data_IF_144553680957
#
_entry.id   IF_144553680957
#
_cell.length_a   1.000
_cell.length_b   1.000
_cell.length_c   1.000
_cell.angle_alpha   90.00
_cell.angle_beta   90.00
_cell.angle_gamma   90.00
#
_symmetry.space_group_name_H-M   'P 1'
#
loop_
_entity.id
_entity.type
_entity.pdbx_description
1 polymer ?
#
# COMPACT_ATOMS: atom_id res chain seq x y z
N UNK A 1 -28.23 -32.65 11.72
CA UNK A 1 -29.80 -32.29 12.54
C UNK A 1 -30.24 -33.88 13.35
N UNK A 2 -30.15 -33.77 14.98
CA UNK A 2 -30.66 -35.11 15.68
C UNK A 2 -32.14 -35.03 15.52
N UNK A 3 -32.58 -36.17 16.05
CA UNK A 3 -33.92 -36.69 15.75
C UNK A 3 -34.79 -35.95 16.49
N UNK A 4 -34.63 -35.23 17.72
CA UNK A 4 -35.21 -34.41 18.22
C UNK A 4 -35.78 -33.17 17.43
N UNK A 5 -34.39 -32.26 17.30
CA UNK A 5 -34.73 -31.12 16.11
C UNK A 5 -35.29 -31.33 14.72
N UNK A 6 -35.44 -32.33 14.35
CA UNK A 6 -36.55 -33.03 13.28
C UNK A 6 -37.99 -32.81 13.35
N UNK A 7 -37.95 -33.35 14.91
CA UNK A 7 -39.95 -33.59 15.04
C UNK A 7 -39.70 -32.12 15.01
N UNK A 8 -39.09 -31.04 15.66
CA UNK A 8 -39.60 -30.21 16.24
C UNK A 8 -39.77 -29.10 15.18
N UNK A 9 -38.93 -29.21 14.31
CA UNK A 9 -38.56 -28.89 12.71
C UNK A 9 -40.15 -29.33 12.14
N UNK A 10 -40.45 -30.56 12.09
CA UNK A 10 -41.65 -31.32 11.65
C UNK A 10 -43.05 -30.91 11.67
N UNK A 11 -42.84 -30.52 13.22
CA UNK A 11 -44.08 -29.88 14.01
C UNK A 11 -44.48 -28.47 13.89
N UNK A 12 -43.45 -28.04 13.63
CA UNK A 12 -43.27 -26.41 12.88
C UNK A 12 -43.86 -26.08 11.84
N UNK A 13 -43.24 -27.07 10.84
CA UNK A 13 -43.28 -26.92 9.03
C UNK A 13 -45.07 -27.09 8.89
N UNK A 14 -45.78 -27.90 9.73
CA UNK A 14 -47.46 -28.41 9.92
C UNK A 14 -48.11 -27.60 10.24
N UNK A 15 -47.60 -26.31 11.04
CA UNK A 15 -48.28 -25.36 11.47
C UNK A 15 -48.46 -24.04 10.29
N UNK A 16 -47.31 -24.48 9.18
CA UNK A 16 -46.99 -23.64 8.38
C UNK A 16 -47.76 -23.79 6.76
N UNK A 17 -47.78 -25.42 6.80
CA UNK A 17 -48.41 -25.82 5.57
C UNK A 17 -49.32 -25.18 4.87
N UNK A 18 -50.10 -24.95 5.36
CA UNK A 18 -51.74 -23.85 4.93
C UNK A 18 -51.01 -22.47 4.34
N UNK A 19 -50.27 -21.62 5.56
CA UNK A 19 -50.16 -20.54 4.98
C UNK A 19 -49.61 -20.01 3.76
N UNK A 20 -50.30 -19.30 3.39
CA UNK A 20 -49.75 -18.59 1.82
C UNK A 20 -48.50 -17.77 1.93
N UNK A 21 -47.30 -18.10 1.17
CA UNK A 21 -46.40 -17.43 1.30
C UNK A 21 -46.22 -16.11 0.32
N UNK A 22 -46.37 -14.65 0.21
CA UNK A 22 -46.21 -13.72 -0.65
C UNK A 22 -44.44 -13.71 -0.68
N UNK A 23 -43.89 -14.16 -1.54
CA UNK A 23 -42.90 -13.85 -2.21
C UNK A 23 -42.61 -12.78 -2.12
N UNK A 24 -43.21 -11.51 -2.46
CA UNK A 24 -42.96 -10.49 -3.17
C UNK A 24 -42.60 -9.69 -1.82
N UNK A 25 -43.77 -9.73 -0.83
CA UNK A 25 -44.03 -8.74 0.44
C UNK A 25 -42.25 -9.61 0.87
N UNK A 26 -42.38 -10.96 1.14
CA UNK A 26 -41.10 -11.47 2.24
C UNK A 26 -39.62 -11.07 1.87
N UNK A 27 -39.36 -11.17 0.64
CA UNK A 27 -38.61 -10.61 -0.18
C UNK A 27 -38.09 -9.63 0.16
N UNK A 28 -38.59 -8.62 0.18
CA UNK A 28 -38.65 -7.16 0.20
C UNK A 28 -38.14 -6.58 1.50
N UNK A 29 -38.99 -7.33 2.77
CA UNK A 29 -38.90 -7.43 4.47
C UNK A 29 -37.37 -7.92 4.37
N UNK A 30 -37.05 -8.87 4.21
CA UNK A 30 -35.69 -9.10 4.00
C UNK A 30 -34.70 -8.31 3.63
N UNK A 31 -35.04 -8.07 2.82
CA UNK A 31 -34.21 -6.80 1.83
C UNK A 31 -33.66 -5.73 2.71
N UNK A 32 -34.75 -5.40 3.28
CA UNK A 32 -34.97 -4.08 4.19
C UNK A 32 -34.04 -4.13 5.51
N UNK A 33 -34.39 -5.44 6.37
CA UNK A 33 -33.70 -6.14 7.45
C UNK A 33 -32.33 -5.86 7.05
N UNK A 34 -31.66 -6.92 6.11
CA UNK A 34 -30.56 -6.86 5.46
C UNK A 34 -29.70 -5.55 5.40
N UNK A 35 -30.19 -4.85 4.59
CA UNK A 35 -29.53 -3.24 4.56
C UNK A 35 -29.93 -2.32 6.01
N UNK A 36 -30.95 -3.13 7.05
CA UNK A 36 -30.95 -2.09 7.76
C UNK A 36 -29.56 -2.43 8.98
N UNK A 37 -29.46 -4.01 8.86
CA UNK A 37 -28.32 -4.64 9.74
C UNK A 37 -26.68 -3.89 9.35
N UNK A 38 -27.00 -4.01 7.59
CA UNK A 38 -25.33 -3.34 7.77
C UNK A 38 -25.47 -2.05 7.38
N UNK A 39 -26.36 -1.41 7.66
CA UNK A 39 -26.52 0.13 8.01
C UNK A 39 -25.88 0.27 9.38
N UNK A 40 -26.66 -0.23 10.08
CA UNK A 40 -25.90 0.39 11.96
C UNK A 40 -25.25 -0.52 12.06
N UNK A 41 -24.30 -1.35 11.32
CA UNK A 41 -22.93 -2.10 11.45
C UNK A 41 -22.12 -1.14 11.17
N UNK A 42 -22.21 -0.49 9.76
CA UNK A 42 -21.43 0.41 9.69
C UNK A 42 -21.35 1.35 10.51
N UNK A 43 -22.31 2.06 11.01
CA UNK A 43 -22.24 3.14 12.26
C UNK A 43 -22.15 3.19 13.11
N UNK A 44 -21.83 1.81 13.34
CA UNK A 44 -21.33 1.63 14.68
C UNK A 44 -19.69 1.30 14.48
N UNK A 45 -19.41 1.01 13.38
CA UNK A 45 -17.92 0.64 12.73
C UNK A 45 -17.11 1.96 12.76
N UNK A 46 -17.88 2.74 12.45
CA UNK A 46 -17.78 4.38 12.20
C UNK A 46 -17.92 5.09 12.96
N UNK A 47 -18.16 4.69 14.59
CA UNK A 47 -18.75 5.44 15.48
C UNK A 47 -17.06 5.45 16.39
N UNK A 48 -16.88 3.65 16.37
CA UNK A 48 -15.95 3.03 17.23
C UNK A 48 -14.56 3.26 16.52
N UNK A 49 -14.19 3.46 15.48
CA UNK A 49 -13.23 4.78 14.84
C UNK A 49 -13.15 5.67 15.00
N UNK A 50 -13.92 6.15 14.97
CA UNK A 50 -13.92 7.84 15.39
C UNK A 50 -13.63 7.70 16.93
N UNK A 51 -13.88 7.19 17.63
CA UNK A 51 -13.26 7.40 19.01
C UNK A 51 -11.83 6.67 18.99
N UNK A 52 -11.38 5.60 18.81
CA UNK A 52 -10.28 4.62 18.77
C UNK A 52 -9.51 5.72 17.93
N UNK A 53 -9.68 6.35 17.21
CA UNK A 53 -8.73 7.10 16.25
C UNK A 53 -8.65 8.58 16.74
N UNK A 54 -9.09 9.23 17.51
CA UNK A 54 -9.44 10.61 18.01
C UNK A 54 -8.23 10.61 19.24
N UNK A 55 -7.55 11.93 19.13
CA UNK A 55 -6.91 11.88 20.50
C UNK A 55 -7.95 12.12 21.77
N UNK A 56 -7.99 12.62 22.85
CA UNK A 56 -8.36 13.16 23.65
C UNK A 56 -7.10 14.33 24.28
N UNK A 57 -7.60 15.53 23.86
CA UNK A 57 -6.96 16.09 25.18
C UNK A 57 -8.02 17.64 25.78
N UNK A 58 -8.01 17.45 27.22
CA UNK A 58 -8.94 17.95 27.74
C UNK A 58 -9.38 19.76 27.15
N UNK A 59 -10.86 19.90 27.27
CA UNK A 59 -11.52 20.57 27.69
C UNK A 59 -11.25 21.44 25.90
N UNK A 60 -12.21 21.41 25.58
CA UNK A 60 -12.88 21.82 23.94
C UNK A 60 -12.38 22.22 22.39
N UNK A 61 -11.44 21.16 22.02
CA UNK A 61 -11.19 21.04 20.81
C UNK A 61 -11.58 19.68 19.82
N UNK A 62 -12.38 19.92 18.80
CA UNK A 62 -12.74 18.80 18.04
C UNK A 62 -11.86 17.71 18.46
N UNK A 63 -12.23 16.45 18.21
CA UNK A 63 -11.30 14.78 17.99
C UNK A 63 -10.42 14.68 17.09
N UNK A 64 -9.23 14.55 16.95
CA UNK A 64 -8.22 13.42 16.07
C UNK A 64 -8.43 12.71 15.52
N UNK A 65 -9.84 12.64 15.17
CA UNK A 65 -10.34 11.03 14.36
C UNK A 65 -10.18 11.44 12.55
N UNK A 66 -10.41 10.29 12.27
CA UNK A 66 -10.45 9.53 10.79
C UNK A 66 -11.85 8.82 11.15
N UNK A 67 -12.64 9.81 9.83
CA UNK A 67 -13.63 8.91 9.36
C UNK A 67 -13.78 7.69 8.17
N UNK A 68 -14.30 6.74 8.82
CA UNK A 68 -14.24 5.64 7.27
C UNK A 68 -15.10 5.89 6.20
N UNK A 69 -16.05 6.86 6.73
CA UNK A 69 -16.74 6.92 5.12
C UNK A 69 -16.14 7.87 4.38
N UNK A 70 -15.03 8.58 4.43
CA UNK A 70 -13.97 9.35 3.64
C UNK A 70 -12.99 8.71 2.75
N UNK A 71 -13.16 7.34 2.97
CA UNK A 71 -12.23 6.29 2.10
C UNK A 71 -12.71 5.14 1.50
N UNK A 72 -12.88 5.01 0.31
CA UNK A 72 -13.05 3.97 -0.48
C UNK A 72 -13.02 2.71 0.02
N UNK A 73 -12.09 2.26 0.94
CA UNK A 73 -11.57 0.81 1.09
C UNK A 73 -10.90 0.89 2.49
N UNK A 74 -11.11 -0.24 2.98
CA UNK A 74 -10.49 -0.59 4.79
C UNK A 74 -9.33 -0.30 4.57
N UNK A 75 -7.99 -0.42 3.28
CA UNK A 75 -6.47 -0.56 3.45
C UNK A 75 -6.34 1.37 3.12
N UNK A 76 -7.51 2.05 2.27
CA UNK A 76 -7.11 3.58 2.44
C UNK A 76 -7.52 4.27 3.55
N UNK A 77 -8.50 3.83 4.52
CA UNK A 77 -8.69 4.11 5.86
C UNK A 77 -7.44 3.71 6.91
N UNK A 78 -7.13 2.92 6.86
CA UNK A 78 -5.88 2.05 7.25
C UNK A 78 -4.87 2.85 7.34
N UNK A 79 -4.08 3.74 6.42
CA UNK A 79 -3.48 4.54 5.56
C UNK A 79 -4.01 6.32 6.23
N UNK A 80 -4.94 6.10 5.80
CA UNK A 80 -5.51 7.52 6.56
C UNK A 80 -5.14 7.92 8.19
N UNK A 81 -5.37 6.55 9.03
CA UNK A 81 -5.23 6.95 10.53
C UNK A 81 -3.55 6.54 10.71
N UNK A 82 -2.72 5.77 9.66
CA UNK A 82 -1.10 5.85 10.06
C UNK A 82 -1.11 7.28 9.26
N UNK A 83 -1.11 7.72 8.76
CA UNK A 83 -1.01 9.12 7.95
C UNK A 83 -1.26 9.96 9.46
N UNK A 84 -2.32 9.95 9.91
CA UNK A 84 -2.70 11.05 10.76
C UNK A 84 -2.18 10.98 12.23
N UNK A 85 -1.76 10.01 12.46
CA UNK A 85 -1.45 9.30 13.81
C UNK A 85 -0.19 9.01 14.51
N UNK A 86 0.78 7.98 13.26
CA UNK A 86 1.95 7.65 13.10
C UNK A 86 2.68 8.24 12.47
N UNK A 87 2.54 9.08 11.15
CA UNK A 87 3.58 9.61 10.47
C UNK A 87 3.11 11.15 10.06
N UNK A 88 3.57 11.60 11.60
CA UNK A 88 3.59 13.45 12.02
C UNK A 88 4.57 13.92 11.39
N UNK A 89 4.10 14.88 10.55
CA UNK A 89 4.98 15.91 9.28
C UNK A 89 5.64 16.75 10.27
N UNK A 90 6.72 17.56 9.89
CA UNK A 90 7.26 18.59 10.63
C UNK A 90 7.18 19.60 9.66
N UNK A 91 7.12 21.01 9.73
CA UNK A 91 7.03 21.76 9.03
C UNK A 91 7.32 23.23 10.19
N UNK A 92 7.88 24.02 9.78
CA UNK A 92 8.40 25.60 9.80
C UNK A 92 7.15 26.56 9.28
N UNK A 93 6.96 26.85 10.30
CA UNK A 93 6.15 28.22 9.62
C UNK A 93 6.95 29.75 9.97
N UNK A 94 6.59 30.71 8.78
CA UNK A 94 6.86 31.71 8.90
C UNK A 94 6.46 32.61 9.55
N UNK A 95 7.12 33.09 10.61
CA UNK A 95 6.54 34.41 11.34
C UNK A 95 6.65 35.78 11.65
N UNK A 96 5.99 36.83 10.51
CA UNK A 96 6.06 38.05 9.98
C UNK A 96 5.94 38.97 11.54
N UNK A 97 6.76 39.96 11.50
CA UNK A 97 6.17 41.23 12.26
C UNK A 97 5.66 42.34 11.67
N UNK A 98 4.53 42.68 11.64
CA UNK A 98 3.55 43.43 11.00
C UNK A 98 4.37 44.97 10.45
N UNK A 99 5.31 45.35 11.40
CA UNK A 99 5.59 46.67 11.11
C UNK A 99 7.49 46.66 10.73
N UNK A 100 7.79 45.34 11.03
CA UNK A 100 9.29 44.92 9.87
C UNK A 100 9.42 43.86 8.69
N UNK A 101 10.27 44.25 7.72
CA UNK A 101 10.37 42.88 6.53
C UNK A 101 11.49 41.91 7.40
N UNK A 102 11.17 41.42 8.67
CA UNK A 102 12.07 40.51 9.85
C UNK A 102 10.68 39.29 9.73
N UNK A 103 11.90 38.29 9.18
CA UNK A 103 10.97 36.98 9.27
C UNK A 103 11.71 35.75 10.16
N UNK A 104 10.65 35.58 11.20
CA UNK A 104 11.44 34.26 11.93
C UNK A 104 10.93 32.83 11.40
N UNK A 105 11.30 31.90 11.74
CA UNK A 105 10.61 30.70 11.02
C UNK A 105 10.95 30.01 12.23
N UNK A 106 9.36 29.33 12.52
CA UNK A 106 9.12 28.72 13.84
C UNK A 106 8.88 27.14 13.64
N UNK A 107 9.03 26.11 14.54
CA UNK A 107 9.07 24.55 14.15
C UNK A 107 7.54 25.22 14.21
N UNK A 108 6.47 23.78 13.26
CA UNK A 108 4.72 23.80 13.31
C UNK A 108 4.63 22.39 13.14
N UNK A 109 3.67 22.18 13.66
CA UNK A 109 3.39 20.10 13.89
C UNK A 109 1.67 21.08 13.33
N UNK A 110 0.65 20.78 12.66
CA UNK A 110 -0.18 20.50 11.67
C UNK A 110 -1.11 19.95 12.78
N UNK A 111 -2.76 20.23 12.91
CA UNK A 111 -3.75 19.91 13.74
C UNK A 111 -4.99 20.42 13.13
N UNK A 112 -5.99 19.93 13.86
CA UNK A 112 -6.96 19.77 13.21
C UNK A 112 -7.91 20.70 12.92
N UNK A 113 -7.58 21.53 14.08
CA UNK A 113 -8.12 23.23 14.37
C UNK A 113 -7.44 24.35 13.14
N UNK A 114 -6.32 23.88 12.94
CA UNK A 114 -4.90 24.75 12.65
C UNK A 114 -3.72 23.98 12.69
N UNK A 115 -3.27 24.67 13.88
CA UNK A 115 -1.71 24.49 13.59
C UNK A 115 -0.90 24.69 15.25
N UNK A 116 -0.24 24.30 15.81
CA UNK A 116 0.48 24.82 17.05
C UNK A 116 2.11 24.75 16.50
N UNK A 117 2.39 26.00 17.06
CA UNK A 117 3.74 26.50 16.88
C UNK A 117 5.00 26.53 18.04
N UNK A 118 6.03 26.08 18.26
CA UNK A 118 6.94 25.81 19.33
C UNK A 118 7.49 27.09 19.18
N UNK A 119 7.41 27.53 20.73
CA UNK A 119 7.24 28.97 20.83
C UNK A 119 7.68 28.73 22.51
N UNK A 120 9.00 29.59 22.99
CA UNK A 120 9.49 29.02 24.61
C UNK A 120 9.54 27.84 25.00
N UNK A 121 10.11 27.12 24.46
CA UNK A 121 9.89 25.59 24.78
C UNK A 121 8.73 25.27 25.24
N UNK A 122 7.75 25.68 24.52
CA UNK A 122 6.30 25.03 24.88
C UNK A 122 5.73 25.07 22.78
N UNK A 123 4.83 24.36 23.36
CA UNK A 123 3.70 23.86 21.71
C UNK A 123 2.50 25.01 22.01
N UNK A 124 2.60 25.86 21.59
CA UNK A 124 1.23 26.56 21.56
C UNK A 124 0.20 26.68 20.39
N UNK A 125 -0.81 26.67 20.50
CA UNK A 125 -1.66 26.88 19.25
C UNK A 125 -1.53 27.86 17.97
N UNK A 126 -2.11 28.44 17.19
CA UNK A 126 -1.86 29.24 16.37
C UNK A 126 -2.37 30.60 17.10
N UNK A 127 -3.84 30.31 17.48
CA UNK A 127 -4.71 31.29 17.83
C UNK A 127 -3.67 31.50 19.15
N UNK A 128 -3.21 30.90 20.40
CA UNK A 128 -3.05 31.47 21.39
C UNK A 128 -1.95 31.91 21.39
N UNK A 129 -0.42 31.59 20.57
CA UNK A 129 0.32 32.11 19.90
C UNK A 129 0.03 33.91 19.75
N UNK A 130 -0.66 34.23 18.71
CA UNK A 130 -1.13 35.43 18.10
C UNK A 130 -1.54 36.26 19.54
N UNK A 131 -2.51 35.50 19.93
CA UNK A 131 -2.73 36.11 21.13
C UNK A 131 -2.07 36.63 21.95
N UNK A 132 -0.54 35.95 22.81
CA UNK A 132 0.56 36.64 23.12
C UNK A 132 1.60 37.20 22.00
N UNK A 133 1.35 37.11 21.03
CA UNK A 133 2.14 37.97 19.90
C UNK A 133 1.33 38.63 19.34
N UNK A 134 0.43 39.71 19.73
CA UNK A 134 -0.57 40.39 18.76
C UNK A 134 0.26 41.14 17.41
N UNK A 135 1.13 41.39 17.35
CA UNK A 135 1.96 42.39 16.32
C UNK A 135 3.14 41.20 15.32
N UNK A 136 2.37 40.23 15.49
CA UNK A 136 2.87 39.00 14.63
C UNK A 136 2.25 38.49 13.95
N UNK A 137 1.51 37.87 12.50
CA UNK A 137 1.39 36.96 11.88
C UNK A 137 1.83 36.39 10.94
N UNK A 138 1.14 34.63 10.74
CA UNK A 138 1.84 33.76 9.74
C UNK A 138 2.03 34.12 8.09
N UNK A 139 2.73 33.63 7.91
CA UNK A 139 3.71 33.39 6.27
C UNK A 139 3.36 32.10 6.05
N UNK A 140 4.44 31.60 5.06
CA UNK A 140 4.29 30.44 4.15
C UNK A 140 4.89 29.44 4.99
N UNK A 141 4.23 28.09 5.04
CA UNK A 141 4.75 26.70 5.77
C UNK A 141 5.64 26.39 5.06
N UNK A 142 6.71 25.69 5.42
CA UNK A 142 7.80 25.42 5.25
C UNK A 142 7.87 23.73 5.19
N UNK A 143 7.75 22.68 3.91
CA UNK A 143 8.02 21.80 4.72
C UNK A 143 9.60 21.32 5.35
N UNK A 144 9.63 20.76 6.87
CA UNK A 144 11.16 20.32 6.89
C UNK A 144 11.42 18.80 6.87
N UNK A 145 10.67 17.76 7.68
CA UNK A 145 10.83 16.39 7.04
C UNK A 145 9.76 15.60 7.45
N UNK A 146 9.53 14.26 6.69
CA UNK A 146 8.53 13.65 7.39
C UNK A 146 9.35 12.42 7.31
N UNK A 147 8.92 10.94 7.94
CA UNK A 147 9.37 9.64 7.75
C UNK A 147 9.43 9.17 7.02
N UNK A 148 8.33 9.43 5.61
CA UNK A 148 8.03 9.03 4.50
C UNK A 148 8.51 10.25 3.37
N UNK A 149 8.81 10.03 2.46
CA UNK A 149 8.97 11.03 1.17
C UNK A 149 7.71 11.68 0.61
N UNK A 150 7.51 12.89 0.85
CA UNK A 150 6.80 13.84 0.86
C UNK A 150 6.72 13.96 -1.02
N UNK A 151 6.44 13.16 -1.86
CA UNK A 151 6.59 13.26 -3.07
C UNK A 151 5.75 14.68 -3.22
N UNK A 152 6.40 15.58 -4.14
CA UNK A 152 6.11 17.10 -4.58
C UNK A 152 4.83 16.62 -5.53
N UNK A 153 3.90 17.62 -4.99
CA UNK A 153 2.30 17.26 -6.40
C UNK A 153 3.14 17.12 -7.92
N UNK A 154 4.64 17.81 -7.83
CA UNK A 154 5.23 17.70 -9.46
C UNK A 154 6.26 16.62 -9.65
N UNK A 155 6.08 15.44 -8.73
CA UNK A 155 7.37 14.88 -8.59
C UNK A 155 8.45 15.44 -7.76
N UNK A 156 9.86 14.35 -7.98
CA UNK A 156 11.07 14.82 -7.71
C UNK A 156 11.54 16.22 -8.88
N UNK A 157 11.08 16.19 -10.54
CA UNK A 157 11.48 17.02 -10.88
C UNK A 157 10.11 18.35 -11.57
N UNK A 158 10.70 19.39 -11.67
CA UNK A 158 9.59 20.40 -11.76
C UNK A 158 8.50 19.99 -13.43
N UNK A 159 7.47 19.40 -13.25
CA UNK A 159 6.51 19.35 -14.23
C UNK A 159 5.10 18.79 -13.74
N UNK A 160 5.26 17.20 -13.10
CA UNK A 160 4.55 16.42 -13.66
C UNK A 160 3.21 15.18 -12.75
N UNK A 161 2.27 15.46 -12.51
CA UNK A 161 1.53 14.36 -11.93
C UNK A 161 1.17 12.95 -12.07
N UNK A 162 2.17 12.51 -13.45
CA UNK A 162 2.46 10.99 -13.28
C UNK A 162 3.88 11.04 -12.64
N UNK A 163 4.07 9.35 -12.74
CA UNK A 163 5.37 8.55 -12.53
C UNK A 163 6.13 9.05 -13.78
N UNK A 164 7.34 9.99 -13.64
CA UNK A 164 8.61 10.36 -14.57
C UNK A 164 9.09 9.35 -15.18
N UNK A 165 9.15 7.98 -14.24
CA UNK A 165 9.48 6.90 -14.78
C UNK A 165 8.69 5.86 -15.67
N UNK A 166 7.57 5.58 -15.20
CA UNK A 166 6.51 5.10 -15.79
C UNK A 166 5.93 5.85 -17.72
N UNK A 167 6.44 7.44 -17.48
CA UNK A 167 6.22 8.01 -18.59
C UNK A 167 7.71 7.73 -19.50
N UNK A 168 8.82 7.66 -18.97
CA UNK A 168 9.93 7.13 -19.83
C UNK A 168 10.08 5.55 -20.36
N UNK A 169 9.51 5.19 -19.33
CA UNK A 169 9.19 3.57 -20.03
C UNK A 169 8.20 3.36 -20.74
N UNK A 170 7.01 4.08 -21.03
CA UNK A 170 6.11 3.99 -22.05
C UNK A 170 6.51 4.85 -23.39
N UNK A 171 7.19 5.67 -23.18
CA UNK A 171 7.49 6.39 -24.43
C UNK A 171 8.64 5.68 -24.84
N UNK A 172 9.80 4.92 -24.61
CA UNK A 172 10.49 3.98 -24.95
C UNK A 172 9.78 3.02 -25.26
N UNK A 173 8.93 2.12 -24.79
CA UNK A 173 8.12 1.07 -25.03
C UNK A 173 7.24 1.55 -26.47
N UNK A 174 6.81 2.76 -26.97
CA UNK A 174 6.23 3.61 -28.32
C UNK A 174 7.36 3.36 -29.46
N UNK A 175 8.77 3.70 -28.98
CA UNK A 175 10.05 4.02 -29.42
C UNK A 175 9.79 2.43 -30.12
N UNK A 176 10.71 1.20 -28.82
CA UNK A 176 10.53 0.14 -29.37
C UNK A 176 9.82 -0.65 -29.82
N UNK A 177 8.90 -0.55 -29.82
CA UNK A 177 7.85 -1.72 -30.51
C UNK A 177 7.31 -0.59 -31.10
N UNK A 178 7.34 0.86 -31.67
CA UNK A 178 6.76 1.19 -32.78
C UNK A 178 5.77 0.92 -33.06
N UNK A 179 4.59 1.73 -31.96
CA UNK A 179 3.51 1.68 -31.56
C UNK A 179 3.08 3.01 -30.35
N UNK A 180 1.43 3.44 -31.12
CA UNK A 180 0.96 4.96 -30.03
C UNK A 180 0.99 4.42 -28.85
N UNK A 181 1.27 4.47 -27.62
CA UNK A 181 0.67 4.50 -26.13
C UNK A 181 0.59 5.47 -25.64
N UNK A 182 -0.75 5.68 -25.72
CA UNK A 182 -1.65 7.32 -24.96
C UNK A 182 -1.15 6.73 -23.38
N UNK A 183 -0.44 7.53 -22.90
CA UNK A 183 -0.14 8.16 -21.15
C UNK A 183 -0.89 9.49 -21.19
N UNK A 184 -0.43 9.82 -19.46
CA UNK A 184 -0.54 11.24 -19.00
C UNK A 184 0.05 12.38 -19.60
N UNK A 185 1.17 12.11 -20.56
CA UNK A 185 1.87 13.05 -20.94
C UNK A 185 1.48 13.24 -22.53
N UNK A 186 0.62 12.78 -23.16
CA UNK A 186 0.32 12.82 -24.34
C UNK A 186 -1.30 12.92 -24.42
N UNK A 187 -1.85 12.12 -25.05
CA UNK A 187 -3.55 12.15 -24.70
C UNK A 187 -4.32 11.96 -23.56
N UNK A 188 -3.15 11.88 -22.46
CA UNK A 188 -3.98 11.93 -20.78
C UNK A 188 -4.08 10.20 -20.90
N UNK A 189 -4.59 10.02 -19.44
CA UNK A 189 -4.37 8.67 -18.79
C UNK A 189 -5.68 8.33 -19.37
N UNK A 190 -5.69 7.10 -19.93
CA UNK A 190 -6.77 5.97 -20.69
C UNK A 190 -7.91 5.35 -19.74
N UNK A 191 -9.08 5.80 -19.37
CA UNK A 191 -10.23 5.76 -18.63
C UNK A 191 -10.84 4.31 -19.60
N UNK A 192 -10.81 3.27 -18.71
CA UNK A 192 -11.32 1.79 -19.24
C UNK A 192 -12.71 1.69 -19.46
N UNK A 193 -13.65 1.64 -20.97
CA UNK A 193 -15.00 1.55 -20.72
C UNK A 193 -15.94 1.36 -20.13
N UNK A 194 -17.08 1.90 -20.03
CA UNK A 194 -17.56 1.48 -18.34
C UNK A 194 -17.39 1.21 -17.15
N UNK A 195 -15.81 2.02 -16.73
CA UNK A 195 -15.24 1.61 -15.24
C UNK A 195 -14.72 3.36 -14.62
N UNK A 196 -14.44 3.42 -13.63
CA UNK A 196 -14.33 5.09 -13.05
C UNK A 196 -12.33 4.77 -13.31
N UNK A 197 -11.86 3.80 -13.70
CA UNK A 197 -10.31 3.59 -13.55
C UNK A 197 -9.25 3.91 -14.60
N UNK A 198 -8.43 4.38 -14.40
CA UNK A 198 -7.77 4.80 -15.61
C UNK A 198 -6.09 3.98 -15.19
N UNK A 199 -5.54 3.85 -16.50
CA UNK A 199 -4.55 3.07 -16.78
C UNK A 199 -3.38 3.93 -16.74
N UNK A 200 -1.80 3.37 -16.55
CA UNK A 200 -0.56 4.11 -16.77
C UNK A 200 -0.42 4.54 -18.30
N UNK A 201 -0.79 3.59 -19.12
CA UNK A 201 -0.34 3.62 -20.36
C UNK A 201 -1.35 2.76 -21.11
N UNK A 202 -2.12 3.30 -22.04
CA UNK A 202 -3.09 2.21 -23.21
C UNK A 202 -2.41 2.16 -24.87
N UNK A 203 -2.67 1.14 -25.65
CA UNK A 203 -2.03 1.14 -26.82
C UNK A 203 -3.58 0.32 -27.37
N UNK A 204 -4.04 1.26 -28.23
CA UNK A 204 -5.34 1.18 -29.05
C UNK A 204 -4.80 -0.03 -30.10
N UNK A 205 -3.91 0.45 -31.13
CA UNK A 205 -3.51 -0.75 -32.34
C UNK A 205 -3.03 -1.94 -31.46
N UNK A 206 -2.61 -2.24 -30.50
CA UNK A 206 -2.74 -3.61 -29.91
C UNK A 206 -3.38 -4.16 -28.89
N UNK A 207 -4.31 -3.33 -28.70
CA UNK A 207 -5.36 -2.78 -27.31
C UNK A 207 -4.85 -3.59 -25.71
N UNK A 208 -3.22 -2.99 -25.89
CA UNK A 208 -2.72 -3.93 -24.42
C UNK A 208 -2.89 -2.34 -23.37
N UNK A 209 -2.91 -2.82 -22.11
CA UNK A 209 -2.67 -2.09 -21.58
C UNK A 209 -1.57 -2.10 -20.18
N UNK A 210 -0.59 -0.86 -20.23
CA UNK A 210 0.37 -0.85 -19.43
C UNK A 210 0.61 -0.29 -17.83
N UNK A 211 1.18 -1.16 -16.85
CA UNK A 211 1.10 -0.58 -15.67
C UNK A 211 2.38 -0.79 -15.17
N UNK A 212 2.73 0.22 -14.29
CA UNK A 212 4.09 0.34 -13.59
C UNK A 212 4.26 -0.39 -12.53
N UNK A 213 3.32 -0.44 -11.43
CA UNK A 213 4.07 -1.32 -10.57
C UNK A 213 2.53 -2.59 -9.71
N UNK A 214 3.43 -3.50 -10.07
CA UNK A 214 3.19 -4.69 -9.54
C UNK A 214 2.41 -5.26 -8.34
N UNK A 215 1.65 -5.64 -8.29
CA UNK A 215 0.76 -6.50 -6.91
C UNK A 215 1.23 -7.90 -7.06
N UNK A 216 0.29 -8.64 -5.93
CA UNK A 216 1.31 -10.17 -5.35
C UNK A 216 1.59 -10.95 -6.82
N UNK A 217 2.69 -11.89 -6.46
CA UNK A 217 2.68 -12.90 -6.82
C UNK A 217 1.61 -13.96 -6.84
N UNK A 218 0.67 -14.34 -8.17
CA UNK A 218 -0.51 -15.61 -7.99
C UNK A 218 0.42 -15.97 -9.85
N UNK A 219 0.66 -17.52 -9.24
CA UNK A 219 1.54 -17.88 -10.08
C UNK A 219 0.62 -19.87 -10.32
N UNK A 220 0.59 -20.30 -11.14
CA UNK A 220 0.58 -22.10 -10.54
C UNK A 220 1.00 -22.46 -11.79
N UNK A 221 1.50 -23.39 -11.30
CA UNK A 221 2.44 -24.42 -11.92
C UNK A 221 2.04 -25.71 -12.52
N UNK A 222 0.84 -26.28 -11.33
CA UNK A 222 0.02 -27.43 -12.18
C UNK A 222 -1.23 -27.08 -11.34
N UNK A 223 -2.54 -27.11 -12.48
CA UNK A 223 -3.80 -27.24 -12.72
C UNK A 223 -4.12 -28.11 -12.09
N UNK A 224 -3.42 -29.29 -11.79
CA UNK A 224 -4.34 -30.66 -11.48
C UNK A 224 -2.93 -31.37 -11.23
N UNK A 225 -3.22 -32.03 -9.86
CA UNK A 225 -2.67 -33.16 -9.40
C UNK A 225 -3.51 -34.56 -9.03
N UNK A 226 -3.16 -35.61 -9.41
CA UNK A 226 -3.82 -36.27 -8.71
C UNK A 226 -2.83 -37.05 -7.83
N UNK A 227 -2.92 -37.17 -6.48
CA UNK A 227 -2.03 -37.68 -5.60
C UNK A 227 -1.71 -39.13 -5.22
N UNK A 228 -0.65 -39.57 -5.46
CA UNK A 228 -0.80 -41.26 -5.46
C UNK A 228 -0.48 -41.73 -4.30
N UNK A 229 -0.45 -42.95 -3.87
CA UNK A 229 -0.75 -43.52 -2.54
C UNK A 229 -0.42 -43.27 -1.17
N UNK A 230 0.73 -42.85 -1.76
CA UNK A 230 1.84 -42.09 -0.57
C UNK A 230 2.49 -40.57 -0.42
N UNK A 231 1.43 -40.02 -1.53
CA UNK A 231 1.55 -38.58 -1.18
C UNK A 231 0.60 -37.73 -1.00
N UNK A 232 1.10 -36.64 -0.26
CA UNK A 232 0.36 -35.76 0.61
C UNK A 232 0.58 -34.61 -0.33
N UNK A 233 -0.61 -33.58 -0.48
CA UNK A 233 -0.77 -32.22 -0.90
C UNK A 233 -0.70 -31.05 0.82
N UNK A 234 0.50 -30.48 0.43
CA UNK A 234 0.32 -29.46 1.89
C UNK A 234 -0.22 -28.43 1.38
N UNK A 235 -0.89 -27.41 1.90
CA UNK A 235 -1.40 -25.98 1.99
C UNK A 235 -0.37 -25.23 2.93
N UNK A 236 0.25 -24.43 2.45
CA UNK A 236 0.74 -23.46 3.44
C UNK A 236 0.41 -22.41 3.04
N UNK A 237 0.09 -21.37 3.99
CA UNK A 237 -0.06 -19.86 3.74
C UNK A 237 0.39 -18.92 4.90
N UNK A 238 0.72 -17.83 4.83
CA UNK A 238 1.19 -17.06 5.36
C UNK A 238 0.75 -16.30 6.31
N UNK A 239 0.44 -16.32 7.31
CA UNK A 239 -0.37 -15.09 8.02
C UNK A 239 0.37 -13.76 8.60
N UNK A 240 -0.69 -13.09 7.96
CA UNK A 240 -0.75 -11.69 7.88
C UNK A 240 0.98 -11.37 7.40
N UNK A 241 1.08 -11.68 6.02
CA UNK A 241 2.86 -11.37 5.47
C UNK A 241 3.27 -9.96 5.21
N UNK A 242 2.06 -8.90 4.61
CA UNK A 242 2.13 -7.76 4.85
C UNK A 242 2.27 -7.06 5.64
N UNK A 243 1.42 -7.11 7.00
CA UNK A 243 1.88 -7.16 8.44
C UNK A 243 3.48 -6.78 8.81
N UNK A 244 3.72 -8.18 8.29
CA UNK A 244 5.12 -8.82 8.82
C UNK A 244 6.16 -7.99 8.34
N UNK A 245 5.82 -7.73 6.87
CA UNK A 245 6.86 -7.09 5.99
C UNK A 245 6.97 -5.22 6.35
N UNK A 246 6.05 -4.98 6.82
CA UNK A 246 5.71 -3.41 7.37
C UNK A 246 6.50 -3.34 8.72
N UNK A 247 6.34 -4.68 9.57
CA UNK A 247 7.35 -4.69 10.54
C UNK A 247 8.35 -4.93 10.56
N UNK A 248 8.90 -5.92 9.86
CA UNK A 248 9.91 -6.40 9.71
C UNK A 248 11.39 -5.86 8.85
N UNK A 249 10.57 -5.52 7.74
CA UNK A 249 11.37 -5.22 6.71
C UNK A 249 12.20 -3.71 6.68
N UNK A 250 12.86 -3.58 5.36
CA UNK A 250 14.03 -2.27 5.68
C UNK A 250 13.07 -1.38 4.69
N UNK A 251 12.53 0.08 5.21
CA UNK A 251 11.89 1.14 4.11
C UNK A 251 12.39 2.01 4.39
N UNK A 252 12.37 2.55 2.45
CA UNK A 252 13.14 4.19 2.11
C UNK A 252 12.40 5.49 2.96
N UNK A 253 13.56 6.33 3.74
CA UNK A 253 13.14 7.37 4.62
C UNK A 253 13.27 8.56 3.49
N UNK A 254 12.50 9.72 3.65
CA UNK A 254 13.07 10.94 2.81
C UNK A 254 13.10 11.01 1.03
N UNK A 255 13.73 11.79 0.73
CA UNK A 255 13.78 11.71 -1.13
C UNK A 255 14.79 10.95 -1.48
N UNK A 256 14.97 10.06 -2.53
CA UNK A 256 16.60 9.71 -3.23
C UNK A 256 17.04 10.17 -3.78
N UNK A 257 18.49 9.57 -4.14
CA UNK A 257 19.57 10.72 -4.88
C UNK A 257 19.21 9.81 -6.43
N UNK A 258 18.45 10.72 -7.04
CA UNK A 258 18.73 9.91 -8.44
C UNK A 258 20.27 9.93 -9.15
N UNK A 259 21.10 8.74 -9.70
CA UNK A 259 21.90 7.96 -10.24
C UNK A 259 21.52 7.88 -11.68
N UNK A 260 22.27 8.45 -12.46
CA UNK A 260 22.21 8.24 -13.96
C UNK A 260 23.23 7.81 -14.53
N UNK A 261 24.19 8.48 -13.93
CA UNK A 261 25.88 8.28 -14.68
C UNK A 261 26.85 7.71 -13.39
N UNK A 262 27.53 7.05 -13.34
CA UNK A 262 29.11 6.24 -12.46
C UNK A 262 28.27 5.49 -11.74
N UNK A 263 27.52 4.71 -11.93
CA UNK A 263 26.92 3.37 -11.50
C UNK A 263 28.29 2.92 -10.56
N UNK A 264 27.70 2.49 -9.37
CA UNK A 264 27.99 1.69 -8.18
C UNK A 264 28.05 0.29 -8.42
N UNK A 265 28.12 -0.85 -7.64
CA UNK A 265 27.77 -1.87 -7.20
C UNK A 265 26.13 -1.84 -7.05
N UNK A 266 25.28 -2.34 -7.21
CA UNK A 266 24.01 -2.34 -6.62
C UNK A 266 23.82 -2.80 -5.58
N UNK A 267 24.61 -3.77 -4.66
CA UNK A 267 24.25 -3.77 -3.18
C UNK A 267 24.06 -2.73 -2.33
N UNK A 268 25.25 -1.83 -2.90
CA UNK A 268 25.83 -0.82 -2.43
C UNK A 268 24.33 0.47 -2.52
N UNK A 269 22.97 -0.04 -3.32
CA UNK A 269 21.75 1.07 -3.30
C UNK A 269 21.04 0.25 -2.93
N UNK A 270 20.17 1.10 -1.93
CA UNK A 270 19.10 0.71 -0.89
C UNK A 270 17.74 1.89 -2.52
N UNK A 271 16.53 0.80 -2.91
CA UNK A 271 15.31 1.86 -3.39
C UNK A 271 14.91 0.74 -4.92
N UNK A 272 15.06 1.75 -5.99
CA UNK A 272 14.97 1.57 -7.26
C UNK A 272 15.46 1.55 -8.26
N UNK A 273 15.56 0.52 -9.08
CA UNK A 273 17.08 0.52 -10.04
C UNK A 273 16.36 -0.05 -11.34
N UNK A 274 16.37 0.96 -12.47
CA UNK A 274 16.23 0.50 -14.02
C UNK A 274 17.34 -0.30 -14.34
N UNK A 275 17.05 -1.40 -14.64
CA UNK A 275 17.98 -2.13 -15.53
C UNK A 275 17.83 -3.40 -16.84
N UNK A 276 18.46 -3.60 -17.50
CA UNK A 276 18.31 -4.97 -18.40
C UNK A 276 19.19 -5.55 -17.97
N UNK A 277 18.53 -6.75 -17.28
CA UNK A 277 18.88 -7.97 -16.96
C UNK A 277 18.30 -9.36 -17.68
N UNK A 278 19.51 -10.30 -17.71
CA UNK A 278 19.18 -11.49 -18.20
C UNK A 278 18.59 -12.15 -17.21
N UNK A 279 17.57 -13.21 -17.18
CA UNK A 279 17.31 -14.19 -16.54
C UNK A 279 18.26 -15.43 -17.16
N UNK A 280 18.44 -16.50 -15.89
CA UNK A 280 18.69 -17.78 -16.17
C UNK A 280 18.07 -19.01 -17.04
N UNK A 281 18.77 -19.96 -18.04
CA UNK A 281 17.46 -20.47 -18.61
C UNK A 281 16.76 -21.93 -17.83
N UNK A 282 17.00 -22.15 -17.09
CA UNK A 282 16.57 -23.18 -16.13
C UNK A 282 16.23 -22.98 -14.58
N UNK A 283 15.35 -22.45 -14.05
CA UNK A 283 14.91 -21.67 -12.84
C UNK A 283 13.30 -22.15 -13.10
N UNK A 284 12.88 -22.64 -11.76
CA UNK A 284 11.75 -23.46 -11.43
C UNK A 284 10.59 -22.29 -11.22
N UNK A 285 11.00 -21.45 -10.38
CA UNK A 285 10.32 -20.31 -9.84
C UNK A 285 11.34 -19.01 -10.46
N UNK A 286 11.23 -18.11 -11.49
CA UNK A 286 11.24 -17.40 -11.92
C UNK A 286 10.89 -15.95 -10.79
N UNK A 287 12.40 -15.29 -10.77
CA UNK A 287 11.76 -13.88 -9.76
C UNK A 287 11.31 -12.85 -10.14
N UNK A 288 11.86 -12.07 -11.31
CA UNK A 288 11.47 -11.07 -11.79
C UNK A 288 10.00 -11.22 -12.51
N UNK A 289 9.37 -10.57 -12.37
CA UNK A 289 7.74 -10.06 -13.03
C UNK A 289 8.27 -9.14 -14.03
N UNK A 290 7.29 -9.73 -15.11
CA UNK A 290 7.73 -8.86 -16.27
C UNK A 290 6.03 -8.77 -16.95
N UNK A 291 5.36 -7.47 -17.32
CA UNK A 291 3.67 -7.47 -17.50
C UNK A 291 3.59 -7.76 -18.94
N UNK A 292 2.97 -8.76 -19.52
CA UNK A 292 2.79 -8.80 -21.15
C UNK A 292 1.32 -9.47 -21.18
N UNK A 293 0.42 -8.51 -22.21
CA UNK A 293 -0.51 -9.67 -22.66
C UNK A 293 -1.83 -9.05 -21.08
N UNK A 294 -1.46 -7.81 -20.87
CA UNK A 294 -2.38 -7.75 -19.54
C UNK A 294 -2.33 -8.36 -18.31
N UNK A 295 -1.28 -9.37 -18.17
CA UNK A 295 -0.60 -10.03 -16.90
C UNK A 295 0.08 -10.01 -16.66
N UNK A 296 0.15 -10.06 -15.25
CA UNK A 296 1.68 -9.73 -14.41
C UNK A 296 2.73 -11.53 -14.39
N UNK A 297 3.49 -11.78 -15.25
CA UNK A 297 4.42 -13.39 -15.71
C UNK A 297 5.69 -13.31 -15.01
N UNK A 298 5.97 -14.04 -14.54
CA UNK A 298 7.74 -14.19 -14.27
C UNK A 298 8.30 -14.90 -15.14
N UNK A 299 8.64 -14.35 -16.63
CA UNK A 299 9.05 -15.40 -17.56
C UNK A 299 11.05 -15.73 -17.46
N UNK A 300 11.13 -16.26 -18.19
CA UNK A 300 12.77 -16.80 -17.52
C UNK A 300 13.59 -15.97 -19.48
N UNK A 301 12.64 -15.32 -20.45
CA UNK A 301 12.73 -15.19 -21.62
C UNK A 301 11.42 -13.87 -22.19
N UNK A 302 12.03 -12.98 -22.35
CA UNK A 302 10.99 -11.69 -22.99
C UNK A 302 10.26 -12.31 -24.10
N UNK A 303 11.46 -12.64 -24.99
CA UNK A 303 10.32 -12.95 -26.37
C UNK A 303 9.58 -14.28 -26.28
N UNK A 304 9.61 -15.45 -25.32
CA UNK A 304 8.73 -16.32 -24.98
C UNK A 304 7.72 -15.80 -24.40
N UNK A 305 7.44 -14.90 -23.93
CA UNK A 305 6.34 -14.43 -22.96
C UNK A 305 5.35 -13.88 -24.07
N UNK A 306 6.32 -12.93 -24.86
CA UNK A 306 5.47 -11.99 -25.46
C UNK A 306 4.73 -12.52 -26.96
N UNK A 307 5.44 -13.94 -27.42
CA UNK A 307 5.17 -14.39 -28.66
C UNK A 307 4.58 -15.88 -28.03
N UNK A 308 4.00 -15.90 -26.92
CA UNK A 308 2.91 -16.66 -25.62
C UNK A 308 3.46 -18.50 -26.57
N UNK A 309 5.14 -18.39 -26.52
CA UNK A 309 5.70 -19.86 -26.67
C UNK A 309 5.72 -21.22 -26.05
N UNK A 310 5.08 -22.32 -25.83
CA UNK A 310 4.76 -22.76 -25.30
C UNK A 310 6.23 -23.88 -25.53
N UNK A 311 6.68 -24.38 -25.91
CA UNK A 311 7.89 -24.93 -26.58
C UNK A 311 9.29 -24.40 -25.80
N UNK A 312 10.67 -25.41 -26.43
CA UNK A 312 11.41 -25.07 -25.96
C UNK A 312 12.15 -23.83 -26.41
N UNK A 313 12.76 -23.00 -25.46
CA UNK A 313 13.05 -21.73 -25.93
C UNK A 313 14.71 -22.38 -26.46
N UNK A 314 14.46 -21.47 -27.66
CA UNK A 314 15.81 -21.00 -28.58
C UNK A 314 16.53 -19.56 -29.04
N UNK A 315 15.72 -18.87 -28.44
CA UNK A 315 16.67 -17.28 -28.10
C UNK A 315 17.79 -16.89 -27.33
N UNK A 316 18.24 -15.87 -28.09
CA UNK A 316 19.69 -15.52 -28.03
C UNK A 316 19.46 -14.96 -26.75
N UNK A 317 20.78 -14.37 -25.70
CA UNK A 317 20.47 -13.30 -24.10
C UNK A 317 20.08 -11.89 -24.59
N UNK A 318 19.83 -11.51 -26.02
CA UNK A 318 19.04 -10.50 -26.02
C UNK A 318 18.06 -10.20 -26.19
N UNK A 319 17.77 -11.35 -26.73
CA UNK A 319 16.02 -11.25 -26.94
C UNK A 319 15.28 -12.03 -25.80
N UNK A 320 15.79 -12.76 -24.78
CA UNK A 320 15.77 -13.52 -23.80
C UNK A 320 15.46 -12.31 -22.46
N UNK A 321 16.60 -11.44 -22.47
CA UNK A 321 16.70 -10.28 -21.64
C UNK A 321 15.63 -9.16 -21.17
N UNK A 322 15.33 -8.77 -19.95
CA UNK A 322 13.80 -8.27 -19.47
C UNK A 322 14.80 -7.00 -19.25
N UNK A 323 14.27 -5.78 -19.75
CA UNK A 323 14.53 -4.44 -19.37
C UNK A 323 12.83 -4.05 -18.28
N UNK A 324 13.53 -3.47 -17.05
CA UNK A 324 12.32 -3.17 -15.71
C UNK A 324 13.02 -2.18 -15.05
N UNK A 325 11.91 -1.81 -14.09
CA UNK A 325 12.17 -1.07 -12.84
C UNK A 325 12.24 -2.06 -11.56
N UNK A 326 13.04 -2.54 -10.59
CA UNK A 326 13.03 -3.31 -9.84
C UNK A 326 13.38 -2.79 -8.48
N UNK A 327 13.03 -2.96 -7.36
CA UNK A 327 13.36 -3.13 -6.20
C UNK A 327 14.86 -3.46 -5.86
N UNK A 328 15.74 -2.89 -5.06
CA UNK A 328 16.93 -3.26 -5.44
C UNK A 328 17.43 -4.57 -4.55
N UNK A 329 16.33 -5.43 -3.81
CA UNK A 329 16.57 -6.12 -3.02
C UNK A 329 16.13 -7.24 -3.61
N UNK A 330 15.02 -7.03 -4.84
CA UNK A 330 14.33 -8.33 -5.38
C UNK A 330 15.33 -8.43 -7.37
N UNK A 331 16.40 -7.16 -6.93
CA UNK A 331 17.56 -7.70 -8.12
C UNK A 331 18.18 -8.56 -7.64
N UNK A 332 18.65 -8.05 -6.18
CA UNK A 332 19.77 -8.80 -5.67
C UNK A 332 19.22 -10.32 -5.05
N UNK A 333 17.84 -10.51 -4.70
CA UNK A 333 17.76 -11.98 -5.17
C UNK A 333 17.82 -12.50 -6.45
N UNK A 334 17.00 -11.58 -7.20
CA UNK A 334 17.42 -12.35 -8.73
C UNK A 334 19.17 -13.13 -9.51
N UNK A 335 19.58 -12.00 -8.89
CA UNK A 335 21.55 -12.47 -8.83
C UNK A 335 21.86 -13.73 -7.98
N UNK A 336 21.39 -13.69 -6.99
CA UNK A 336 21.34 -15.04 -6.14
C UNK A 336 20.74 -16.09 -6.76
N UNK A 337 20.00 -16.12 -7.47
CA UNK A 337 19.35 -16.99 -8.58
C UNK A 337 19.65 -17.37 -10.14
N UNK A 338 20.69 -16.32 -10.09
CA UNK A 338 21.85 -16.45 -11.65
C UNK A 338 20.85 -15.68 -12.31
N UNK A 339 20.60 -14.78 -12.21
CA UNK A 339 20.61 -13.44 -12.78
C UNK A 339 21.59 -12.47 -13.37
N UNK A 340 21.95 -12.11 -14.75
CA UNK A 340 22.63 -11.54 -14.62
C UNK A 340 22.39 -9.63 -15.01
N UNK A 341 22.78 -8.57 -14.27
CA UNK A 341 22.51 -7.43 -15.01
C UNK A 341 23.40 -7.01 -15.89
N UNK A 342 22.62 -6.52 -17.29
CA UNK A 342 23.42 -6.37 -18.25
C UNK A 342 23.61 -4.97 -18.31
N UNK A 343 22.89 -4.34 -17.67
CA UNK A 343 23.13 -2.77 -18.12
C UNK A 343 22.22 -2.29 -17.13
N UNK A 344 22.78 -1.00 -16.39
CA UNK A 344 21.71 -0.02 -15.54
C UNK A 344 21.42 1.05 -16.17
N UNK A 345 20.38 1.55 -15.74
CA UNK A 345 20.14 3.00 -16.57
C UNK A 345 20.00 4.10 -15.54
N UNK A 346 19.20 3.80 -14.61
CA UNK A 346 19.38 4.72 -13.69
C UNK A 346 18.87 4.20 -12.41
N UNK A 347 19.43 4.92 -11.32
CA UNK A 347 19.38 4.27 -9.96
C UNK A 347 18.40 5.40 -8.90
N UNK A 348 17.10 4.85 -8.01
CA UNK A 348 16.75 5.69 -7.18
C UNK A 348 17.41 5.20 -5.65
N UNK A 349 18.29 5.96 -5.40
CA UNK A 349 18.89 5.47 -4.11
C UNK A 349 18.32 6.06 -2.92
N UNK A 350 18.13 5.69 -1.67
CA UNK A 350 17.12 6.39 -0.63
C UNK A 350 19.01 5.64 0.19
N UNK A 351 19.66 7.48 0.96
CA UNK A 351 20.40 7.10 1.80
C UNK A 351 19.63 6.67 2.99
N UNK A 352 18.94 7.42 3.55
CA UNK A 352 17.78 6.88 4.55
C UNK A 352 17.55 6.30 4.42
N UNK A 353 17.17 5.36 5.39
CA UNK A 353 16.34 4.13 5.96
C UNK A 353 15.74 3.55 7.22
N UNK A 354 15.17 3.14 7.27
CA UNK A 354 14.35 2.72 8.70
C UNK A 354 14.00 1.08 8.55
N UNK A 355 14.76 0.24 9.92
CA UNK A 355 13.98 -1.15 9.73
C UNK A 355 13.89 -1.11 11.48
N UNK A 356 12.80 -2.52 12.05
CA UNK A 356 12.97 -2.89 12.92
C UNK A 356 14.02 -3.60 13.46
N UNK A 357 14.86 -3.35 15.15
CA UNK A 357 15.60 -3.83 15.23
C UNK A 357 15.35 -4.40 16.14
N UNK A 358 15.68 -5.97 16.48
CA UNK A 358 14.90 -7.11 17.17
C UNK A 358 15.76 -7.46 18.43
N UNK A 359 17.05 -7.20 18.41
CA UNK A 359 18.03 -7.04 19.39
C UNK A 359 17.70 -5.30 20.60
N UNK A 360 16.93 -4.44 19.74
CA UNK A 360 16.53 -3.23 20.95
C UNK A 360 14.87 -3.72 21.20
N UNK A 361 14.45 -4.23 20.41
CA UNK A 361 12.90 -4.04 19.89
C UNK A 361 12.29 -2.11 19.64
N UNK A 362 13.11 -2.28 19.06
CA UNK A 362 12.51 -0.08 18.34
C UNK A 362 13.04 -0.04 17.22
N UNK A 363 12.59 1.19 16.49
CA UNK A 363 12.62 1.53 15.23
C UNK A 363 11.57 0.43 14.30
N UNK A 364 11.83 0.96 12.90
CA UNK A 364 10.82 0.68 11.91
C UNK A 364 9.82 1.66 11.72
N UNK A 365 9.44 1.62 10.72
CA UNK A 365 8.38 2.63 10.62
C UNK A 365 6.74 2.29 10.25
N UNK A 366 6.37 1.36 10.19
CA UNK A 366 5.24 0.86 10.93
C UNK A 366 5.14 -0.20 11.98
N UNK A 367 5.96 0.20 12.95
CA UNK A 367 6.13 -1.18 13.98
C UNK A 367 4.96 -0.99 15.06
N UNK A 368 4.95 0.73 15.79
CA UNK A 368 3.88 0.92 16.63
C UNK A 368 2.55 0.56 16.17
N UNK A 369 1.90 0.71 14.86
CA UNK A 369 0.90 0.28 14.55
C UNK A 369 0.43 -0.86 13.77
N UNK A 370 1.83 -1.67 13.65
CA UNK A 370 1.59 -3.06 13.77
C UNK A 370 1.67 -3.86 14.98
N UNK A 371 1.83 -3.61 15.85
CA UNK A 371 2.49 -3.69 17.10
C UNK A 371 0.43 -3.31 17.77
N UNK A 372 0.09 -2.55 17.52
CA UNK A 372 -1.13 -1.98 18.04
C UNK A 372 -2.13 -2.71 17.71
N UNK A 373 -2.54 -2.84 16.13
CA UNK A 373 -3.70 -3.73 15.54
C UNK A 373 -3.90 -5.37 15.70
N UNK A 374 -2.30 -5.95 15.69
CA UNK A 374 -2.13 -6.86 16.29
C UNK A 374 -2.66 -7.08 17.45
N UNK A 375 -1.77 -6.86 18.69
CA UNK A 375 -2.33 -6.75 20.16
C UNK A 375 -4.11 -6.84 19.93
N UNK A 376 -4.77 -5.91 18.94
CA UNK A 376 -6.38 -5.93 19.67
C UNK A 376 -6.90 -6.89 18.32
N UNK A 377 -5.48 -7.51 17.36
CA UNK A 377 -6.61 -8.75 16.95
C UNK A 377 -6.56 -9.82 17.94
N UNK A 378 -5.62 -10.13 18.54
CA UNK A 378 -5.39 -11.43 19.55
C UNK A 378 -6.18 -11.00 20.57
N UNK A 379 -6.33 -9.95 21.37
CA UNK A 379 -7.46 -9.77 22.29
C UNK A 379 -9.10 -9.92 21.81
N UNK A 380 -9.34 -9.75 20.76
CA UNK A 380 -10.77 -10.32 19.69
C UNK A 380 -10.89 -11.58 19.50
N UNK A 381 -9.92 -11.87 19.32
CA UNK A 381 -10.14 -13.32 18.31
C UNK A 381 -10.17 -14.69 19.75
N UNK A 382 -10.16 -13.88 21.15
CA UNK A 382 -10.35 -14.67 22.25
C UNK A 382 -8.74 -15.42 22.77
N UNK A 383 -8.59 -15.64 24.26
CA UNK A 383 -7.31 -16.54 24.26
C UNK A 383 -7.34 -17.59 24.27
N UNK A 384 -5.88 -18.20 23.95
CA UNK A 384 -5.82 -19.68 24.10
C UNK A 384 -6.20 -20.26 25.44
N UNK A 385 -6.37 -21.44 25.12
CA UNK A 385 -7.02 -22.44 26.33
C UNK A 385 -6.42 -22.77 27.45
N UNK A 386 -5.16 -22.48 27.43
CA UNK A 386 -4.20 -22.34 28.79
C UNK A 386 -4.25 -20.51 29.47
N UNK A 387 -4.80 -19.70 28.83
CA UNK A 387 -4.85 -18.53 29.28
C UNK A 387 -5.82 -18.31 30.44
N UNK A 388 -6.30 -18.70 31.41
CA UNK A 388 -7.03 -18.47 32.35
C UNK A 388 -7.33 -17.52 33.08
N UNK A 389 -6.66 -17.04 33.66
CA UNK A 389 -6.57 -15.93 34.63
C UNK A 389 -5.84 -14.64 33.35
N UNK A 390 -6.56 -13.34 34.64
CA UNK A 390 -5.97 -12.10 33.70
C UNK A 390 -3.90 -11.96 33.45
N UNK A 391 -3.86 -12.46 34.66
CA UNK A 391 -2.05 -12.62 34.50
C UNK A 391 -2.02 -13.22 33.34
N UNK A 392 -2.58 -14.34 33.12
CA UNK A 392 -2.04 -15.14 31.84
C UNK A 392 -2.56 -14.78 30.67
N UNK A 393 -3.95 -13.91 30.15
CA UNK A 393 -3.74 -12.70 29.10
C UNK A 393 -2.80 -11.79 29.04
N UNK A 394 -2.32 -10.96 29.92
CA UNK A 394 -1.78 -10.22 30.12
C UNK A 394 0.02 -10.53 29.54
N UNK A 395 0.62 -11.62 30.18
CA UNK A 395 1.65 -12.21 29.69
C UNK A 395 1.89 -13.09 28.16
N UNK A 396 0.52 -13.54 27.79
CA UNK A 396 0.42 -13.63 26.27
C UNK A 396 0.27 -12.28 25.33
N UNK A 397 -0.50 -11.59 25.74
CA UNK A 397 -0.10 -9.84 24.83
C UNK A 397 0.76 -9.40 24.61
#
# INVERSE_FOLDING_TARGET
>A
MNTDDRKDFLTWYRTKTNEVFDFAKEVREYCCSDTTILREGVLRFRDLMLEVTGTENTENTRRQSVDVLDYVTIASVCMGIYKTNFLKEQYDVEVKMQDTEHIEMKPMKSTQKGFDVWDQETWKSSDMFLSENSQRSFGQRKFVRSPLAHVPSKGYTKRFNHSRSSILWLEWMMNEENVFIQHALNRGEFKIPGTKFHVDGYCQETNDVFEFLGGGRTDTTKLYHKVGKDEQIKHVDFTSLYPWTNKYCRYPLHHPEIITNNFEDLDKNFGLCHVKILPPTNLYHAVLPYRCHGKLIFPLCRTCVETTNQGKCTHNDQERCITGTYATPEIMLAQEKGYRVLKVHEVWHFPDSTQYDKKTNSGGLFTDYVQMFLKIKQEASGFPLHCTSEEDKREYI
#
